data_IF_018329415136
#
_entry.id   IF_018329415136
#
_cell.length_a   1.000
_cell.length_b   1.000
_cell.length_c   1.000
_cell.angle_alpha   90.00
_cell.angle_beta   90.00
_cell.angle_gamma   90.00
#
_symmetry.space_group_name_H-M   'P 1'
#
loop_
_entity.id
_entity.type
_entity.pdbx_description
1 polymer ?
#
# COMPACT_ATOMS: atom_id res chain seq x y z
N UNK A 1 4.34 -24.85 -9.39
CA UNK A 1 2.88 -25.04 -9.15
C UNK A 1 2.98 -24.36 -7.84
N UNK A 2 1.79 -23.03 -7.90
CA UNK A 2 1.99 -22.73 -6.32
C UNK A 2 0.08 -23.36 -5.83
N UNK A 3 0.88 -23.94 -4.59
CA UNK A 3 -0.47 -24.33 -3.87
C UNK A 3 -1.93 -23.51 -3.70
N UNK A 4 -2.96 -24.68 -4.10
CA UNK A 4 -4.22 -24.40 -4.46
C UNK A 4 -4.67 -23.14 -3.26
N UNK A 5 -4.22 -23.39 -1.93
CA UNK A 5 -4.49 -22.33 -0.80
C UNK A 5 -2.68 -21.78 -0.59
N UNK A 6 -3.26 -20.87 -0.49
CA UNK A 6 -2.42 -19.41 -0.02
C UNK A 6 -2.52 -18.86 1.54
N UNK A 7 -1.30 -18.59 1.86
CA UNK A 7 -0.97 -17.98 3.70
C UNK A 7 -1.58 -16.20 2.90
N UNK A 8 -1.89 -16.09 3.13
CA UNK A 8 -2.06 -14.04 3.72
C UNK A 8 -1.71 -13.94 4.56
N UNK A 9 -0.60 -13.12 4.71
CA UNK A 9 -0.19 -12.81 5.91
C UNK A 9 -0.07 -11.08 6.17
N UNK A 10 -0.24 -10.44 7.45
CA UNK A 10 0.05 -9.17 7.56
C UNK A 10 0.59 -8.82 8.48
N UNK A 11 2.14 -8.40 8.69
CA UNK A 11 2.58 -7.80 9.53
C UNK A 11 2.61 -6.18 9.66
N UNK A 12 2.08 -6.46 11.06
CA UNK A 12 1.65 -4.84 11.11
C UNK A 12 2.43 -4.09 12.26
N UNK A 13 1.99 -3.02 12.32
CA UNK A 13 2.76 -1.58 13.13
C UNK A 13 1.88 -1.41 14.26
N UNK A 14 2.28 -1.01 15.14
CA UNK A 14 1.58 -0.48 16.21
C UNK A 14 -0.02 0.21 16.22
N UNK A 15 0.06 0.59 14.61
CA UNK A 15 -1.40 1.20 14.19
C UNK A 15 -1.69 0.84 12.85
N UNK A 16 -2.57 -0.12 13.32
CA UNK A 16 -3.52 -0.82 12.27
C UNK A 16 -4.89 -0.35 12.04
N UNK A 17 -4.90 0.54 11.14
CA UNK A 17 -6.57 1.53 10.89
C UNK A 17 -7.16 0.40 10.27
N UNK A 18 -8.68 0.18 11.47
CA UNK A 18 -8.97 -0.54 10.84
C UNK A 18 -10.78 -0.45 10.24
N UNK A 19 -10.50 0.49 9.28
CA UNK A 19 -11.01 1.33 7.86
C UNK A 19 -10.23 0.55 6.87
N UNK A 20 -9.33 0.60 7.07
CA UNK A 20 -8.81 -0.65 5.90
C UNK A 20 -8.94 -2.22 6.18
N UNK A 21 -8.85 -2.41 6.84
CA UNK A 21 -9.34 -4.00 7.03
C UNK A 21 -10.44 -4.35 6.39
N UNK A 22 -11.70 -3.55 6.28
CA UNK A 22 -12.94 -4.03 5.56
C UNK A 22 -12.72 -4.45 3.84
N UNK A 23 -12.61 -3.56 3.43
CA UNK A 23 -12.27 -3.38 1.86
C UNK A 23 -11.29 -4.58 1.89
N UNK A 24 -10.07 -5.06 2.01
CA UNK A 24 -9.16 -6.27 2.40
C UNK A 24 -9.52 -7.16 2.57
N UNK A 25 -10.53 -7.65 3.82
CA UNK A 25 -11.55 -8.61 3.91
C UNK A 25 -12.20 -8.80 3.05
N UNK A 26 -12.86 -8.16 3.11
CA UNK A 26 -13.82 -8.05 1.31
C UNK A 26 -12.87 -8.77 0.37
N UNK A 27 -12.08 -8.44 -0.34
CA UNK A 27 -11.02 -8.97 -1.01
C UNK A 27 -10.70 -10.75 -0.65
N UNK A 28 -10.33 -10.78 0.13
CA UNK A 28 -9.95 -12.10 0.73
C UNK A 28 -10.90 -13.11 0.88
N UNK A 29 -12.77 -12.66 1.34
CA UNK A 29 -13.65 -13.10 0.91
C UNK A 29 -14.35 -14.02 -0.10
N UNK A 30 -13.62 -13.34 -0.69
CA UNK A 30 -14.39 -13.59 -2.53
C UNK A 30 -13.73 -15.24 -2.88
N UNK A 31 -12.33 -15.48 -2.49
CA UNK A 31 -11.56 -16.89 -2.63
C UNK A 31 -11.61 -17.36 -1.06
N UNK A 32 -12.61 -17.18 -0.11
CA UNK A 32 -11.70 -17.55 1.28
C UNK A 32 -11.47 -18.89 1.45
N UNK A 33 -12.17 -19.99 0.36
CA UNK A 33 -11.98 -21.34 0.40
C UNK A 33 -10.35 -21.75 0.00
N UNK A 34 -9.87 -20.89 -0.65
CA UNK A 34 -7.99 -20.68 -0.71
C UNK A 34 -7.07 -19.59 -0.06
N UNK A 35 -8.22 -19.22 0.69
CA UNK A 35 -7.13 -18.12 1.93
C UNK A 35 -7.04 -18.93 3.03
N UNK A 36 -5.62 -18.76 3.82
CA UNK A 36 -5.21 -19.19 5.14
C UNK A 36 -4.79 -17.26 5.43
N UNK A 37 -5.51 -17.20 6.85
CA UNK A 37 -5.37 -15.57 6.99
C UNK A 37 -4.20 -15.43 7.92
N UNK A 38 -3.28 -14.93 8.27
CA UNK A 38 -2.98 -14.43 9.62
C UNK A 38 -2.45 -12.90 9.76
N UNK A 39 -2.47 -12.48 10.90
CA UNK A 39 -1.88 -11.13 11.55
C UNK A 39 -0.81 -11.25 12.53
N UNK A 40 0.01 -10.38 12.42
CA UNK A 40 1.05 -10.38 13.90
C UNK A 40 1.22 -8.80 13.59
N UNK A 41 0.79 -8.14 14.89
CA UNK A 41 0.75 -6.70 15.46
C UNK A 41 1.63 -6.60 16.28
N UNK A 42 2.79 -5.31 16.38
CA UNK A 42 3.11 -4.56 17.36
C UNK A 42 4.77 -3.70 16.95
N UNK A 43 5.30 -3.84 17.52
CA UNK A 43 6.05 -2.41 17.66
C UNK A 43 6.96 -2.30 16.50
N UNK A 44 7.63 -3.54 15.76
CA UNK A 44 8.64 -3.83 15.23
C UNK A 44 8.30 -5.03 14.09
N UNK A 45 8.45 -4.32 12.75
CA UNK A 45 7.55 -4.50 11.19
C UNK A 45 8.57 -5.86 11.48
N UNK A 46 9.63 -5.78 11.20
CA UNK A 46 10.46 -6.82 10.95
C UNK A 46 10.34 -8.29 11.54
N UNK A 47 9.92 -7.97 12.83
CA UNK A 47 9.71 -8.95 14.10
C UNK A 47 7.96 -9.77 13.00
N UNK A 48 7.16 -9.22 12.93
CA UNK A 48 5.72 -9.30 12.51
C UNK A 48 6.17 -9.90 10.94
N UNK A 49 7.04 -9.65 10.22
CA UNK A 49 7.46 -10.46 9.19
C UNK A 49 8.01 -11.60 9.18
N UNK A 50 9.03 -11.27 10.17
CA UNK A 50 10.07 -12.87 10.44
C UNK A 50 8.32 -13.58 11.19
N UNK A 51 7.83 -13.33 11.82
CA UNK A 51 7.05 -14.49 12.28
C UNK A 51 5.68 -15.05 11.49
N UNK A 52 5.62 -14.27 10.02
CA UNK A 52 4.97 -14.71 9.35
C UNK A 52 5.62 -15.99 8.42
N UNK A 53 6.60 -15.80 8.08
CA UNK A 53 8.00 -16.74 7.63
C UNK A 53 7.72 -17.74 8.36
N UNK A 54 8.05 -17.18 9.74
CA UNK A 54 7.48 -18.75 10.91
C UNK A 54 6.54 -19.84 10.38
N UNK A 55 5.37 -18.99 10.77
CA UNK A 55 4.11 -19.47 10.41
C UNK A 55 3.65 -20.02 8.91
N UNK A 56 4.36 -19.60 7.56
CA UNK A 56 5.10 -20.04 6.82
C UNK A 56 4.96 -21.08 6.63
N UNK A 57 6.77 -21.77 7.34
CA UNK A 57 7.05 -22.87 7.81
C UNK A 57 5.71 -23.75 7.86
N UNK A 58 5.74 -23.38 9.34
CA UNK A 58 4.64 -24.65 10.00
C UNK A 58 3.53 -25.29 9.44
N UNK A 59 2.63 -23.86 8.74
CA UNK A 59 1.64 -24.51 7.93
C UNK A 59 1.98 -25.41 6.91
N UNK A 60 3.01 -24.93 6.09
CA UNK A 60 3.70 -25.48 4.54
C UNK A 60 2.73 -24.79 3.57
N UNK A 61 2.69 -23.68 3.71
CA UNK A 61 2.10 -22.89 2.43
C UNK A 61 2.60 -21.80 1.72
N UNK A 62 2.39 -21.47 0.96
CA UNK A 62 3.23 -19.92 0.03
C UNK A 62 2.37 -18.88 0.17
N UNK A 63 2.83 -17.78 0.57
CA UNK A 63 2.85 -16.95 1.17
C UNK A 63 2.80 -15.60 0.00
N UNK A 64 1.86 -14.95 0.36
CA UNK A 64 1.53 -13.25 0.25
C UNK A 64 1.73 -12.59 1.49
N UNK A 65 2.81 -11.58 1.16
CA UNK A 65 2.68 -11.02 2.68
C UNK A 65 2.60 -9.72 1.87
N UNK A 66 2.29 -8.56 2.74
CA UNK A 66 1.56 -7.05 2.50
C UNK A 66 1.33 -6.18 3.42
N UNK A 67 1.99 -5.33 3.42
CA UNK A 67 1.68 -4.49 4.17
C UNK A 67 0.38 -3.67 4.95
N UNK A 68 0.29 -3.20 6.42
CA UNK A 68 -1.22 -3.41 6.80
C UNK A 68 -2.22 -1.66 5.69
N UNK A 69 -1.36 -1.22 5.48
CA UNK A 69 -2.35 -0.29 4.56
C UNK A 69 -1.46 -0.69 2.78
N UNK A 70 -1.58 -1.56 2.17
CA UNK A 70 -1.52 -1.98 0.84
C UNK A 70 -2.80 -3.18 0.59
N UNK A 71 -3.36 -2.39 -0.41
CA UNK A 71 -4.63 -2.63 -0.80
C UNK A 71 -4.47 -3.59 -2.17
N UNK A 72 -4.63 -4.92 -2.93
CA UNK A 72 -4.37 -5.28 -4.16
C UNK A 72 -5.89 -5.16 -4.92
N UNK A 73 -5.76 -4.49 -6.25
CA UNK A 73 -6.71 -3.81 -7.38
C UNK A 73 -7.03 -4.88 -8.05
N UNK A 74 -6.30 -6.22 -7.99
CA UNK A 74 -6.98 -7.20 -8.91
C UNK A 74 -7.68 -8.54 -8.20
N UNK A 75 -8.33 -9.47 -8.35
CA UNK A 75 -8.90 -10.50 -7.83
C UNK A 75 -7.80 -11.78 -7.83
N UNK A 76 -8.05 -12.11 -6.56
CA UNK A 76 -6.72 -12.92 -5.77
C UNK A 76 -6.53 -14.06 -6.85
N UNK A 77 -7.19 -14.84 -7.69
CA UNK A 77 -7.24 -15.93 -8.77
C UNK A 77 -6.19 -15.20 -10.31
N UNK A 78 -6.36 -13.90 -10.37
CA UNK A 78 -5.49 -13.25 -11.41
C UNK A 78 -4.21 -13.12 -10.87
N UNK A 79 -4.02 -12.85 -9.60
CA UNK A 79 -2.55 -12.56 -9.01
C UNK A 79 -2.11 -13.97 -8.94
N UNK A 80 -2.61 -14.94 -8.59
CA UNK A 80 -2.02 -15.92 -8.30
C UNK A 80 -1.40 -16.67 -10.28
N UNK A 81 -2.30 -16.48 -11.14
CA UNK A 81 -2.00 -16.74 -12.18
C UNK A 81 -0.69 -15.91 -12.50
N UNK A 82 -0.57 -14.62 -12.33
CA UNK A 82 0.64 -14.13 -12.66
C UNK A 82 1.83 -14.42 -12.12
N UNK A 83 2.05 -14.89 -10.77
CA UNK A 83 2.88 -16.00 -9.59
C UNK A 83 3.32 -16.93 -10.03
N UNK A 84 2.45 -18.04 -10.59
CA UNK A 84 2.33 -18.75 -11.34
C UNK A 84 3.40 -18.83 -12.51
N UNK A 85 3.34 -17.94 -13.56
CA UNK A 85 3.82 -17.55 -14.59
C UNK A 85 5.21 -17.04 -14.29
N UNK A 86 5.27 -16.54 -13.51
CA UNK A 86 6.61 -15.81 -13.20
C UNK A 86 7.46 -16.58 -12.15
N UNK A 87 7.08 -17.89 -11.60
CA UNK A 87 7.61 -19.20 -11.02
C UNK A 87 8.55 -19.78 -12.27
N UNK A 88 7.41 -20.23 -12.92
CA UNK A 88 7.58 -21.08 -14.02
C UNK A 88 8.27 -20.21 -15.23
N UNK A 89 7.97 -19.46 -15.75
CA UNK A 89 9.04 -18.85 -17.12
C UNK A 89 9.86 -18.19 -16.62
N UNK A 90 10.18 -17.48 -15.35
CA UNK A 90 11.03 -16.57 -14.83
C UNK A 90 11.93 -17.36 -13.75
N UNK A 91 11.29 -18.16 -13.30
CA UNK A 91 12.70 -19.14 -11.89
C UNK A 91 12.61 -18.16 -11.15
N UNK A 92 11.63 -17.06 -10.79
CA UNK A 92 11.73 -16.64 -9.56
C UNK A 92 11.57 -16.83 -8.05
N UNK A 93 12.25 -16.56 -7.30
CA UNK A 93 12.35 -16.80 -5.26
C UNK A 93 11.49 -16.23 -4.64
N UNK A 94 11.16 -14.99 -5.29
CA UNK A 94 10.79 -13.85 -4.06
C UNK A 94 9.91 -12.81 -6.13
N UNK A 95 8.58 -12.46 -5.46
CA UNK A 95 7.90 -11.89 -6.38
C UNK A 95 7.48 -10.50 -5.76
N UNK A 96 7.75 -9.34 -6.37
CA UNK A 96 7.08 -7.52 -5.21
C UNK A 96 6.28 -7.53 -6.50
N UNK A 97 5.54 -6.86 -6.13
CA UNK A 97 4.43 -5.58 -6.55
C UNK A 97 5.31 -4.05 -6.01
N UNK A 98 5.29 -3.61 -7.37
CA UNK A 98 6.17 -1.88 -7.36
C UNK A 98 4.69 -1.57 -6.46
N UNK A 99 4.98 -0.47 -5.15
CA UNK A 99 4.50 0.40 -4.69
C UNK A 99 4.74 1.67 -5.12
N UNK A 100 3.87 2.58 -5.71
CA UNK A 100 3.67 3.87 -5.71
C UNK A 100 3.20 4.44 -4.86
N UNK A 101 3.72 5.86 -4.00
CA UNK A 101 3.27 6.61 -3.66
C UNK A 101 3.30 7.95 -4.00
N UNK A 102 2.63 8.88 -3.13
CA UNK A 102 2.84 10.27 -3.79
C UNK A 102 3.99 11.25 -4.38
N UNK A 103 4.84 10.37 -3.20
CA UNK A 103 6.70 10.74 -3.25
C UNK A 103 7.14 9.67 -4.57
N UNK A 104 6.42 9.26 -4.85
CA UNK A 104 7.16 8.66 -6.58
C UNK A 104 7.20 6.86 -5.70
N UNK A 105 8.32 5.90 -6.56
CA UNK A 105 8.27 4.31 -6.07
C UNK A 105 9.07 4.58 -4.90
N UNK A 106 8.65 3.30 -4.36
CA UNK A 106 9.70 3.39 -2.94
C UNK A 106 10.58 1.59 -3.21
N UNK A 107 11.35 2.09 -3.86
CA UNK A 107 12.29 1.33 -4.67
C UNK A 107 13.00 1.47 -5.72
N UNK A 108 13.55 0.93 -6.58
CA UNK A 108 13.92 0.76 -8.03
C UNK A 108 12.93 1.00 -8.73
N UNK A 109 13.08 1.97 -9.58
CA UNK A 109 11.62 2.33 -10.75
C UNK A 109 11.73 1.41 -11.63
N UNK A 110 10.43 0.91 -11.69
CA UNK A 110 10.16 -0.13 -12.70
C UNK A 110 10.52 0.60 -14.28
N UNK A 111 11.09 -0.18 -15.33
CA UNK A 111 11.47 -0.28 -16.25
C UNK A 111 9.83 -0.02 -17.06
N UNK A 112 10.04 0.93 -18.33
CA UNK A 112 9.24 0.93 -18.67
C UNK A 112 8.83 -0.09 -19.72
N UNK A 113 9.38 -0.63 -20.19
CA UNK A 113 9.35 -1.77 -21.39
C UNK A 113 8.88 -3.12 -21.00
N UNK A 114 9.02 -3.48 -19.78
CA UNK A 114 8.77 -5.02 -19.30
C UNK A 114 8.16 -4.93 -18.09
N UNK A 115 6.86 -5.80 -18.19
CA UNK A 115 5.92 -5.85 -17.13
C UNK A 115 6.89 -6.75 -16.09
N UNK A 116 7.78 -7.44 -16.47
CA UNK A 116 8.71 -8.31 -15.10
C UNK A 116 9.87 -8.26 -15.38
N UNK A 117 10.74 -7.54 -14.20
CA UNK A 117 11.73 -6.94 -14.25
C UNK A 117 12.84 -7.75 -12.60
N UNK A 118 13.87 -7.63 -12.72
CA UNK A 118 14.77 -7.95 -11.44
C UNK A 118 14.87 -6.71 -10.76
N UNK A 119 14.55 -6.85 -9.27
CA UNK A 119 14.26 -5.71 -8.53
C UNK A 119 15.96 -6.25 -7.54
N UNK A 120 16.37 -4.90 -7.50
CA UNK A 120 17.82 -4.67 -6.33
C UNK A 120 17.31 -4.32 -4.95
N UNK A 121 16.20 -3.17 -5.20
CA UNK A 121 15.61 -2.61 -3.96
C UNK A 121 14.50 -1.90 -4.18
N UNK A 122 13.79 -2.71 -3.46
CA UNK A 122 12.02 -2.09 -3.13
C UNK A 122 11.41 -2.41 -1.29
N UNK A 123 10.21 -1.66 -0.99
CA UNK A 123 9.61 -1.89 0.08
C UNK A 123 9.00 -3.35 -0.26
N UNK A 124 8.69 -3.79 0.73
CA UNK A 124 8.25 -5.26 0.98
C UNK A 124 6.53 -5.47 1.06
N UNK A 125 6.33 -4.11 0.62
CA UNK A 125 4.64 -3.81 1.13
C UNK A 125 3.86 -4.84 0.24
N UNK A 126 3.89 -5.65 -1.02
CA UNK A 126 3.31 -6.89 -1.23
C UNK A 126 4.74 -7.59 -1.95
N UNK A 127 4.50 -8.61 -1.73
CA UNK A 127 5.48 -9.89 -1.59
C UNK A 127 5.10 -11.13 -1.21
N UNK A 128 5.25 -11.92 -2.73
CA UNK A 128 5.25 -13.26 -2.81
C UNK A 128 6.09 -14.17 -2.35
N UNK A 129 6.43 -14.93 -1.51
CA UNK A 129 7.15 -15.75 -1.09
C UNK A 129 7.08 -17.46 -1.00
N UNK A 130 7.31 -18.08 -1.75
CA UNK A 130 7.30 -19.38 -2.13
C UNK A 130 7.56 -20.24 -1.09
N UNK A 131 6.64 -21.11 -0.41
CA UNK A 131 7.65 -21.84 0.76
C UNK A 131 8.78 -22.29 -0.01
N UNK A 132 8.86 -22.77 -0.88
CA UNK A 132 10.47 -23.88 -1.56
C UNK A 132 11.71 -22.79 -0.82
N UNK A 133 11.52 -21.56 -1.27
CA UNK A 133 12.08 -20.39 -0.61
C UNK A 133 12.24 -19.74 0.74
N UNK A 134 11.07 -19.74 1.48
CA UNK A 134 11.41 -19.57 2.50
C UNK A 134 12.27 -20.73 3.32
N UNK A 135 12.04 -21.85 2.96
CA UNK A 135 12.89 -22.98 3.64
C UNK A 135 14.08 -23.31 3.44
N UNK A 136 14.45 -22.52 2.58
CA UNK A 136 16.11 -22.23 2.58
C UNK A 136 16.96 -20.70 2.94
N UNK A 137 15.61 -19.97 3.34
CA UNK A 137 15.89 -18.94 4.20
C UNK A 137 16.46 -19.00 5.77
N UNK A 138 17.96 -18.64 5.80
CA UNK A 138 18.42 -18.95 7.08
C UNK A 138 17.85 -17.55 8.52
N UNK A 139 17.79 -17.94 9.31
CA UNK A 139 17.77 -16.52 10.59
C UNK A 139 18.96 -15.47 10.51
N UNK A 140 19.05 -14.65 10.95
CA UNK A 140 20.10 -13.56 11.07
C UNK A 140 20.15 -12.68 12.36
N UNK A 141 19.06 -13.10 13.08
CA UNK A 141 19.10 -12.79 13.93
C UNK A 141 18.24 -13.35 15.38
N UNK A 142 18.45 -13.33 16.62
CA UNK A 142 17.17 -13.48 17.20
C UNK A 142 16.42 -12.19 18.13
N UNK A 143 15.20 -12.17 18.49
CA UNK A 143 14.45 -11.09 18.67
C UNK A 143 14.12 -11.40 19.92
N UNK A 144 14.66 -11.03 21.58
CA UNK A 144 14.16 -11.27 22.57
C UNK A 144 12.47 -11.20 23.30
N UNK A 145 11.76 -12.29 23.28
CA UNK A 145 10.42 -11.52 23.90
C UNK A 145 9.83 -12.03 25.01
N UNK A 146 9.29 -11.02 26.07
CA UNK A 146 9.29 -11.22 27.21
C UNK A 146 8.75 -13.12 27.84
N UNK A 147 9.27 -13.33 28.53
CA UNK A 147 9.47 -14.61 29.06
C UNK A 147 10.16 -15.74 28.36
N UNK A 148 11.66 -14.75 27.72
CA UNK A 148 12.82 -15.72 27.09
C UNK A 148 12.30 -17.14 25.73
N UNK A 149 11.09 -16.79 25.32
CA UNK A 149 10.77 -16.84 24.12
C UNK A 149 11.43 -15.92 23.23
N UNK A 150 12.51 -17.22 21.98
CA UNK A 150 13.29 -15.80 20.69
C UNK A 150 12.47 -16.27 19.77
N UNK A 151 12.24 -15.08 19.12
CA UNK A 151 11.86 -15.31 17.51
C UNK A 151 12.59 -14.85 16.46
N UNK A 152 13.23 -16.10 15.40
CA UNK A 152 14.02 -16.10 14.72
C UNK A 152 13.97 -14.77 13.60
N UNK A 153 14.89 -13.31 13.60
CA UNK A 153 14.85 -12.96 13.00
C UNK A 153 15.12 -13.25 11.36
N UNK A 154 14.20 -12.94 10.31
CA UNK A 154 15.05 -13.04 8.76
C UNK A 154 15.29 -11.53 7.95
N UNK A 155 14.03 -10.79 8.56
CA UNK A 155 14.28 -9.33 8.47
C UNK A 155 14.77 -8.51 9.82
N UNK A 156 15.89 -7.39 9.64
CA UNK A 156 16.67 -6.56 10.39
C UNK A 156 16.31 -5.71 9.68
N UNK A 157 16.13 -4.35 10.54
CA UNK A 157 17.23 -2.86 10.74
C UNK A 157 18.32 -3.00 10.84
N UNK A 158 19.44 -2.40 9.79
CA UNK A 158 20.15 -1.89 10.02
C UNK A 158 20.73 -0.36 10.30
N UNK A 159 21.48 -0.04 10.39
CA UNK A 159 22.39 1.17 10.47
C UNK A 159 22.14 2.24 8.92
N UNK A 160 21.89 0.90 8.40
CA UNK A 160 21.96 2.23 6.70
C UNK A 160 21.32 1.71 6.21
N UNK A 161 20.27 0.69 6.50
CA UNK A 161 19.07 0.16 5.73
C UNK A 161 17.86 -0.33 6.19
N UNK A 162 16.44 -0.18 5.83
CA UNK A 162 15.36 -0.66 6.18
C UNK A 162 15.15 -2.38 6.30
N UNK A 163 14.87 -2.70 6.54
CA UNK A 163 14.47 -4.75 6.91
C UNK A 163 14.29 -5.13 5.90
N UNK A 164 13.57 -4.26 4.81
CA UNK A 164 13.01 -4.78 3.07
C UNK A 164 14.33 -5.10 2.71
N UNK A 165 15.02 -3.72 2.53
CA UNK A 165 16.05 -3.94 1.68
C UNK A 165 17.14 -4.59 1.88
N UNK A 166 17.49 -4.92 3.23
CA UNK A 166 18.68 -5.81 3.85
C UNK A 166 17.81 -7.21 3.62
N UNK A 167 16.53 -7.44 3.27
CA UNK A 167 15.92 -8.63 2.95
C UNK A 167 16.60 -8.96 2.10
N UNK A 168 16.10 -8.01 0.43
CA UNK A 168 16.30 -8.08 -1.10
C UNK A 168 18.03 -8.30 -0.96
N UNK A 169 19.17 -7.88 -0.28
CA UNK A 169 20.31 -7.53 -0.64
C UNK A 169 20.71 -8.53 -0.02
N UNK A 170 20.08 -9.46 1.36
CA UNK A 170 20.97 -10.78 1.75
C UNK A 170 20.68 -11.94 0.47
N UNK A 171 19.14 -11.83 0.64
CA UNK A 171 18.53 -13.07 -0.23
C UNK A 171 19.19 -13.12 -2.12
N UNK A 172 19.28 -12.00 -2.54
CA UNK A 172 20.32 -12.12 -3.99
C UNK A 172 21.61 -12.11 -4.00
N UNK A 173 22.38 -11.77 -2.45
CA UNK A 173 23.88 -12.42 -2.31
C UNK A 173 24.00 -13.83 -2.03
N UNK A 174 22.71 -14.43 -1.84
CA UNK A 174 22.85 -16.25 -1.51
C UNK A 174 22.20 -16.77 -3.20
N UNK A 175 22.04 -16.35 -3.99
CA UNK A 175 21.95 -16.33 -5.97
C UNK A 175 20.45 -16.33 -5.94
N UNK A 176 19.68 -15.80 -5.08
CA UNK A 176 18.16 -15.68 -5.17
C UNK A 176 17.46 -14.79 -6.15
N UNK A 177 16.90 -15.08 -6.64
CA UNK A 177 15.99 -14.10 -7.72
C UNK A 177 14.78 -13.39 -7.45
N UNK A 178 14.83 -11.96 -7.41
CA UNK A 178 13.86 -11.55 -6.92
C UNK A 178 13.40 -10.74 -8.07
N UNK A 179 11.74 -10.58 -8.14
CA UNK A 179 11.01 -10.08 -9.41
C UNK A 179 10.30 -9.06 -8.90
N UNK A 180 10.35 -8.17 -9.92
CA UNK A 180 8.98 -6.70 -9.78
C UNK A 180 8.07 -7.44 -10.77
N UNK A 181 6.82 -7.31 -10.55
CA UNK A 181 6.05 -7.71 -11.59
C UNK A 181 4.90 -6.46 -11.59
N UNK A 182 4.82 -5.30 -12.71
CA UNK A 182 3.75 -4.60 -12.96
C UNK A 182 2.16 -5.08 -13.40
N UNK A 183 2.50 -5.98 -13.40
CA UNK A 183 0.96 -6.62 -13.78
C UNK A 183 -0.10 -7.20 -12.32
N UNK A 184 0.59 -7.32 -11.28
CA UNK A 184 0.23 -7.19 -9.66
C UNK A 184 0.06 -5.71 -9.26
N UNK A 185 -1.52 -5.25 -9.93
CA UNK A 185 -1.79 -4.00 -9.02
C UNK A 185 -1.85 -3.73 -7.62
N UNK A 186 -1.18 -2.84 -6.99
CA UNK A 186 -1.56 -2.56 -5.37
C UNK A 186 -1.68 -1.36 -5.47
N UNK A 187 -2.61 -0.86 -4.22
CA UNK A 187 -3.00 0.14 -3.70
C UNK A 187 -2.35 1.09 -2.56
N UNK A 188 -1.42 1.95 -2.34
CA UNK A 188 -0.59 1.90 -0.85
C UNK A 188 -0.93 3.48 -0.12
N UNK A 189 -2.05 3.06 0.92
CA UNK A 189 -2.84 3.92 1.49
C UNK A 189 -1.81 4.71 2.70
N UNK A 190 -0.46 5.28 2.59
CA UNK A 190 0.68 5.30 3.98
C UNK A 190 -0.19 7.14 4.39
N UNK A 191 -1.19 7.82 3.41
CA UNK A 191 -1.53 8.96 4.05
C UNK A 191 -3.69 8.22 4.17
N UNK A 192 -4.05 8.17 5.31
CA UNK A 192 -5.41 7.93 5.36
C UNK A 192 -4.91 9.66 6.32
N UNK A 193 -6.06 10.47 6.09
CA UNK A 193 -6.01 11.61 6.92
C UNK A 193 -6.72 10.80 7.66
N UNK A 194 -6.25 10.76 9.11
CA UNK A 194 -7.35 10.21 10.28
C UNK A 194 -8.54 11.81 10.31
N UNK A 195 -9.43 11.63 10.06
CA UNK A 195 -10.68 11.99 10.39
C UNK A 195 -11.51 11.13 10.11
N UNK A 196 -12.41 9.98 10.61
CA UNK A 196 -13.27 9.41 10.21
C UNK A 196 -14.27 10.19 9.48
N UNK A 197 -14.78 10.72 8.38
CA UNK A 197 -15.99 11.30 8.25
C UNK A 197 -16.90 10.79 9.00
N UNK A 198 -17.99 11.26 9.82
CA UNK A 198 -19.57 10.25 10.00
C UNK A 198 -20.26 9.86 8.82
N UNK A 199 -20.37 8.81 8.28
CA UNK A 199 -20.48 8.14 7.26
C UNK A 199 -21.82 9.38 6.02
N UNK A 200 -22.51 9.53 7.18
CA UNK A 200 -23.46 11.18 6.55
C UNK A 200 -22.93 12.26 5.91
N UNK A 201 -21.41 12.28 6.17
CA UNK A 201 -20.49 13.45 5.55
C UNK A 201 -19.84 13.36 4.26
N UNK A 202 -20.09 12.13 3.68
CA UNK A 202 -19.00 11.36 2.50
C UNK A 202 -20.18 11.55 1.58
N UNK A 203 -21.36 11.41 1.58
CA UNK A 203 -22.53 11.54 1.12
C UNK A 203 -23.17 13.32 0.29
N UNK A 204 -23.01 13.46 1.68
CA UNK A 204 -23.10 15.08 1.82
C UNK A 204 -21.87 16.13 1.05
N UNK A 205 -20.75 15.85 1.50
CA UNK A 205 -19.67 16.33 0.31
C UNK A 205 -19.43 16.03 -1.23
N UNK A 206 -20.12 14.51 -1.46
CA UNK A 206 -20.37 14.27 -2.58
C UNK A 206 -21.19 14.92 -3.22
N UNK A 207 -22.86 15.26 -2.97
CA UNK A 207 -23.35 15.45 -3.45
C UNK A 207 -23.20 17.23 -3.17
N UNK A 208 -22.83 17.53 -2.14
CA UNK A 208 -22.43 19.40 -2.12
C UNK A 208 -21.34 19.34 -3.44
N UNK A 209 -20.55 18.76 -3.61
CA UNK A 209 -19.41 19.09 -5.44
C UNK A 209 -20.45 18.58 -6.68
N UNK A 210 -20.96 17.89 -6.33
CA UNK A 210 -21.85 17.52 -7.38
C UNK A 210 -22.77 18.96 -7.98
N UNK A 211 -23.86 18.88 -7.25
CA UNK A 211 -24.66 20.02 -7.49
C UNK A 211 -24.13 21.47 -7.79
N UNK A 212 -22.77 21.63 -6.77
CA UNK A 212 -22.40 22.83 -7.63
C UNK A 212 -21.64 22.50 -8.59
N UNK A 213 -21.84 21.12 -9.50
CA UNK A 213 -21.03 21.32 -10.83
C UNK A 213 -19.13 21.08 -10.66
N UNK A 214 -18.83 20.99 -9.58
CA UNK A 214 -17.26 20.46 -8.94
C UNK A 214 -17.22 19.10 -9.58
N UNK A 215 -16.28 18.77 -10.44
CA UNK A 215 -15.20 17.67 -11.05
C UNK A 215 -14.31 17.06 -9.71
N UNK A 216 -14.98 16.20 -8.66
CA UNK A 216 -13.87 15.94 -7.93
C UNK A 216 -14.12 14.46 -7.43
N UNK A 217 -13.18 14.08 -7.84
CA UNK A 217 -12.95 12.04 -7.02
C UNK A 217 -12.67 12.57 -5.39
N UNK A 218 -13.83 11.94 -4.22
CA UNK A 218 -13.90 11.36 -3.52
C UNK A 218 -13.40 10.64 -2.64
N UNK A 219 -12.57 10.09 -1.56
CA UNK A 219 -11.90 8.89 -1.13
C UNK A 219 -11.79 9.39 0.64
N UNK A 220 -13.15 9.12 1.35
CA UNK A 220 -13.07 9.53 2.52
C UNK A 220 -13.03 11.46 2.92
N UNK A 221 -12.26 11.46 3.89
CA UNK A 221 -12.26 13.10 3.75
C UNK A 221 -11.02 14.08 2.55
N UNK A 222 -11.14 13.16 1.72
CA UNK A 222 -9.90 13.28 0.82
C UNK A 222 -10.84 14.17 -0.82
N UNK A 223 -10.68 15.39 -1.51
CA UNK A 223 -10.85 15.33 -2.73
C UNK A 223 -9.84 15.45 -3.72
N UNK A 224 -10.09 15.11 -4.77
CA UNK A 224 -8.82 15.51 -5.95
C UNK A 224 -9.83 16.03 -7.11
N UNK A 225 -9.28 17.27 -7.30
CA UNK A 225 -9.72 18.15 -8.65
C UNK A 225 -9.09 18.53 -9.37
N UNK A 226 -9.32 17.42 -10.66
CA UNK A 226 -8.53 17.75 -12.41
C UNK A 226 -8.74 19.14 -12.66
N UNK A 227 -7.68 20.14 -12.89
CA UNK A 227 -7.12 21.76 -13.44
C UNK A 227 -6.45 21.44 -14.36
N UNK A 228 -6.30 20.22 -14.81
CA UNK A 228 -5.03 20.19 -16.50
C UNK A 228 -5.10 19.06 -16.65
N UNK A 229 -4.42 18.61 -17.63
CA UNK A 229 -3.39 17.24 -18.23
C UNK A 229 -2.83 16.62 -17.22
N UNK A 230 -2.91 15.85 -16.28
CA UNK A 230 -1.43 15.53 -14.93
C UNK A 230 -1.62 16.57 -13.79
N UNK A 231 -3.05 17.32 -13.98
CA UNK A 231 -2.62 18.39 -13.05
C UNK A 231 -4.11 18.39 -11.84
N UNK A 232 -3.80 18.22 -10.88
CA UNK A 232 -5.04 18.40 -9.69
C UNK A 232 -4.74 19.05 -8.58
N UNK A 233 -6.05 19.63 -8.03
CA UNK A 233 -5.67 20.34 -6.90
C UNK A 233 -6.28 19.18 -5.70
N UNK A 234 -5.33 18.87 -4.81
CA UNK A 234 -5.92 18.09 -3.57
C UNK A 234 -6.02 18.80 -2.16
N UNK A 235 -7.45 18.65 -1.70
CA UNK A 235 -8.05 19.22 -0.75
C UNK A 235 -8.29 17.76 0.51
N UNK A 236 -7.20 18.43 1.48
CA UNK A 236 -6.87 17.07 2.22
C UNK A 236 -7.76 17.11 3.59
N UNK A 237 -8.02 16.36 4.36
CA UNK A 237 -9.12 16.47 5.62
C UNK A 237 -10.01 17.51 5.64
N UNK A 238 -10.82 17.24 4.42
CA UNK A 238 -12.49 17.85 4.33
C UNK A 238 -13.41 17.49 5.51
N UNK A 239 -13.81 18.20 6.58
CA UNK A 239 -14.88 18.26 6.86
C UNK A 239 -15.69 19.53 6.99
N UNK A 240 -17.01 18.76 7.17
CA UNK A 240 -18.15 19.74 7.03
C UNK A 240 -18.37 20.35 8.51
N UNK A 241 -18.37 21.47 8.77
CA UNK A 241 -18.63 22.60 9.85
C UNK A 241 -20.20 22.52 10.10
N UNK A 242 -20.91 22.64 11.74
CA UNK A 242 -21.79 22.60 11.52
C UNK A 242 -22.10 23.82 10.93
N UNK A 243 -23.65 24.09 10.43
CA UNK A 243 -23.52 25.78 9.20
C UNK A 243 -23.24 25.67 7.74
N UNK A 244 -23.43 24.74 6.84
CA UNK A 244 -23.88 23.74 5.53
C UNK A 244 -23.22 24.71 5.08
N UNK A 245 -22.48 25.91 5.23
CA UNK A 245 -21.96 26.76 4.12
C UNK A 245 -20.39 26.66 3.70
N UNK A 246 -19.19 26.18 4.78
CA UNK A 246 -18.11 26.04 4.97
C UNK A 246 -16.85 24.63 5.03
N UNK A 247 -16.31 24.55 4.71
CA UNK A 247 -15.21 22.98 4.95
C UNK A 247 -14.27 23.48 5.03
N UNK A 248 -14.04 23.13 6.36
CA UNK A 248 -12.86 23.07 7.27
C UNK A 248 -11.78 21.97 6.14
N UNK A 249 -10.67 22.31 5.68
CA UNK A 249 -9.26 21.64 4.78
C UNK A 249 -8.01 21.59 5.98
N UNK A 250 -7.32 20.15 6.30
CA UNK A 250 -6.62 20.25 7.02
C UNK A 250 -5.14 21.31 5.90
N UNK A 251 -5.46 20.44 4.75
CA UNK A 251 -4.32 20.76 3.57
C UNK A 251 -4.96 20.85 2.32
N UNK A 252 -3.76 21.67 1.50
CA UNK A 252 -4.52 21.84 0.18
C UNK A 252 -3.28 21.89 -0.76
N UNK A 253 -3.00 21.47 -1.41
CA UNK A 253 -1.93 21.39 -2.59
C UNK A 253 -2.36 21.10 -4.32
N UNK A 254 -1.26 22.11 -4.82
CA UNK A 254 -1.66 21.43 -6.31
C UNK A 254 -0.39 21.00 -6.80
N UNK A 255 -0.62 19.59 -7.99
CA UNK A 255 0.10 18.39 -8.18
C UNK A 255 0.04 18.97 -9.45
N UNK A 256 1.37 18.63 -10.17
CA UNK A 256 1.19 19.02 -11.94
C UNK A 256 2.47 17.99 -11.77
N UNK A 257 1.94 16.75 -13.15
CA UNK A 257 3.13 16.49 -13.30
C UNK A 257 3.05 15.35 -12.34
N UNK A 258 4.46 14.73 -11.98
CA UNK A 258 5.12 13.25 -11.36
C UNK A 258 5.78 14.17 -9.72
N UNK A 259 6.14 15.34 -10.35
CA UNK A 259 7.28 15.79 -9.49
C UNK A 259 6.82 17.20 -8.69
N UNK A 260 5.86 18.30 -9.16
CA UNK A 260 5.53 19.59 -8.43
C UNK A 260 4.66 19.76 -8.07
N UNK A 261 4.82 19.44 -6.84
CA UNK A 261 3.96 19.30 -5.40
C UNK A 261 3.84 20.97 -4.70
N UNK A 262 3.02 22.06 -5.05
CA UNK A 262 2.57 23.24 -4.50
C UNK A 262 1.79 22.92 -2.98
N UNK A 263 2.22 23.46 -1.76
CA UNK A 263 1.17 23.62 -0.50
C UNK A 263 0.66 24.93 -0.85
N UNK A 264 -0.58 25.14 -0.88
CA UNK A 264 -1.66 26.59 -1.14
C UNK A 264 -2.00 27.09 -0.05
N UNK A 265 -2.30 25.65 1.11
CA UNK A 265 -2.96 26.09 1.97
C UNK A 265 -2.97 25.16 3.11
N UNK A 266 -3.00 25.48 4.73
CA UNK A 266 -2.89 24.63 5.33
C UNK A 266 -4.18 24.79 7.07
N UNK A 267 -4.79 23.96 7.47
CA UNK A 267 -5.83 24.18 8.58
C UNK A 267 -6.34 25.65 8.31
N UNK A 268 -7.27 25.55 6.70
CA UNK A 268 -8.24 26.63 6.37
C UNK A 268 -9.75 26.27 6.40
N UNK A 269 -10.44 27.16 6.43
CA UNK A 269 -11.86 27.12 5.91
C UNK A 269 -12.02 28.21 4.20
N UNK A 270 -12.88 26.56 3.44
CA UNK A 270 -13.27 27.33 2.25
C UNK A 270 -14.42 27.41 2.14
N UNK A 271 -15.71 28.60 1.53
CA UNK A 271 -16.78 28.30 0.92
C UNK A 271 -16.69 27.41 -0.28
N UNK A 272 -17.54 27.16 -0.95
CA UNK A 272 -17.45 26.23 -2.24
C UNK A 272 -17.37 27.49 -2.88
N UNK A 273 -17.73 29.09 -3.13
CA UNK A 273 -17.53 29.64 -4.27
C UNK A 273 -16.46 29.51 -4.23
N UNK A 274 -15.31 29.96 -2.94
CA UNK A 274 -13.94 30.23 -2.93
C UNK A 274 -13.11 28.70 -3.29
N UNK A 275 -13.60 27.41 -2.71
CA UNK A 275 -13.11 26.05 -3.82
C UNK A 275 -13.13 26.90 -5.28
N UNK A 276 -14.54 27.26 -5.67
CA UNK A 276 -14.57 26.79 -7.20
C UNK A 276 -13.77 28.36 -7.98
N UNK A 277 -13.22 29.56 -7.07
CA UNK A 277 -12.16 30.31 -7.80
C UNK A 277 -10.75 29.55 -7.39
N UNK A 278 -10.85 29.15 -6.63
CA UNK A 278 -9.50 28.23 -6.37
C UNK A 278 -9.14 27.42 -7.38
N UNK A 279 -10.00 26.20 -7.80
CA UNK A 279 -10.17 25.23 -9.18
C UNK A 279 -9.83 26.68 -10.31
N UNK A 280 -10.95 27.63 -10.22
CA UNK A 280 -10.73 28.29 -12.06
C UNK A 280 -9.28 28.74 -11.73
N UNK A 281 -8.80 29.15 -10.84
CA UNK A 281 -7.51 30.22 -10.80
C UNK A 281 -6.40 29.25 -10.95
N UNK A 282 -6.42 27.87 -11.29
CA UNK A 282 -5.23 26.51 -11.45
C UNK A 282 -6.04 25.41 -13.02
N UNK A 283 -6.96 25.92 -13.05
CA UNK A 283 -7.64 25.51 -14.57
C UNK A 283 -6.77 26.12 -15.60
N UNK A 284 -6.00 25.13 -16.03
CA UNK A 284 -5.28 25.62 -17.38
C UNK A 284 -6.12 25.79 -18.47
N UNK A 285 -6.42 27.08 -19.08
CA UNK A 285 -7.24 27.42 -20.28
C UNK A 285 -6.56 26.75 -20.97
N UNK A 286 -6.76 25.64 -21.90
CA UNK A 286 -6.73 25.40 -22.94
C UNK A 286 -6.50 26.69 -24.18
#
# INVERSE_FOLDING_TARGET
MISDKVLICIPAGNLSLTSFWAPLISWMLKDRDKVEFMTYYGNRVDVNRSRCLEYQKQIKLDMIMFDSDVLPQLPLSQIMNYLNEDMEKYSADVVIAPLFSPIGYIGDPPPFDKDVYEVNVSSLGFTFIPLKTSERLTPVSQYPLVNKIKVPLYFRYTEFTSEDYDFIFRIKAQGMKVLGDKRIKVAHIKYVPFVPPDISQIDVLSKLFELNGINAIINGNIAYVPVGINSYILFDGLQLKNGNNKLFVSRVQLIRGNDDITNLATNVEYSISEIKELIQKYTERE
#
